data_IF_604223405219
#
_entry.id   IF_604223405219
#
_cell.length_a   1.000
_cell.length_b   1.000
_cell.length_c   1.000
_cell.angle_alpha   90.00
_cell.angle_beta   90.00
_cell.angle_gamma   90.00
#
_symmetry.space_group_name_H-M   'P 1'
#
loop_
_entity.id
_entity.type
_entity.pdbx_description
1 polymer ?
#
# COMPACT_ATOMS: atom_id res chain seq x y z
N UNK A 1 -1.25 11.39 -20.12
CA UNK A 1 -2.75 11.05 -20.03
C UNK A 1 -3.20 10.50 -18.99
N UNK A 2 -2.41 9.50 -17.99
CA UNK A 2 -2.28 9.47 -16.25
C UNK A 2 -2.26 10.96 -15.92
N UNK A 3 -1.43 11.93 -15.61
CA UNK A 3 -0.64 12.78 -14.81
C UNK A 3 -2.45 13.49 -14.65
N UNK A 4 -3.68 13.62 -15.60
CA UNK A 4 -4.73 14.83 -15.68
C UNK A 4 -6.05 13.46 -14.26
N UNK A 5 -5.65 12.59 -14.47
CA UNK A 5 -6.15 11.50 -13.27
C UNK A 5 -5.69 11.67 -12.29
N UNK A 6 -3.94 11.39 -11.97
CA UNK A 6 -3.28 11.91 -10.82
C UNK A 6 -4.16 13.39 -9.84
N UNK A 7 -4.10 13.74 -10.96
CA UNK A 7 -4.09 15.90 -10.26
C UNK A 7 -5.69 15.85 -10.13
N UNK A 8 -7.14 14.87 -10.50
CA UNK A 8 -8.20 15.33 -10.75
C UNK A 8 -8.39 14.38 -9.01
N UNK A 9 -7.98 13.33 -8.59
CA UNK A 9 -8.08 12.64 -7.97
C UNK A 9 -6.84 12.50 -6.59
N UNK A 10 -5.97 13.58 -6.75
CA UNK A 10 -4.72 13.96 -5.92
C UNK A 10 -5.40 13.77 -4.62
N UNK A 11 -6.37 14.81 -3.78
CA UNK A 11 -6.60 14.64 -2.42
C UNK A 11 -6.59 13.03 -2.09
N UNK A 12 -7.59 12.35 -2.86
CA UNK A 12 -7.74 11.57 -2.21
C UNK A 12 -6.59 10.22 -2.59
N UNK A 13 -5.68 10.25 -3.40
CA UNK A 13 -4.79 9.46 -3.19
C UNK A 13 -3.63 9.28 -2.34
N UNK A 14 -3.30 11.05 -2.55
CA UNK A 14 -2.11 11.36 -1.26
C UNK A 14 -2.93 11.47 0.51
N UNK A 15 -4.37 11.91 0.63
CA UNK A 15 -4.10 12.60 1.73
C UNK A 15 -5.49 11.26 2.07
N UNK A 16 -6.18 10.50 1.88
CA UNK A 16 -7.27 9.73 2.45
C UNK A 16 -6.81 9.38 3.65
N UNK A 17 -7.73 9.29 4.98
CA UNK A 17 -7.79 8.34 5.78
C UNK A 17 -7.54 7.09 5.36
N UNK A 18 -8.08 6.48 5.06
CA UNK A 18 -7.88 5.16 4.52
C UNK A 18 -6.64 4.52 3.93
N UNK A 19 -5.71 5.27 3.57
CA UNK A 19 -4.31 5.12 3.26
C UNK A 19 -3.59 4.63 4.29
N UNK A 20 -2.94 3.73 4.54
CA UNK A 20 -1.34 4.15 5.68
C UNK A 20 -0.39 4.58 5.08
N UNK A 21 0.05 5.57 6.19
CA UNK A 21 1.21 6.22 5.87
C UNK A 21 2.21 5.94 6.28
N UNK A 22 3.50 5.89 5.79
CA UNK A 22 4.37 5.41 6.76
C UNK A 22 5.29 6.04 6.14
N UNK A 23 6.81 6.29 6.66
CA UNK A 23 7.85 6.71 6.57
C UNK A 23 7.73 8.50 6.94
N UNK A 24 8.24 9.88 6.27
CA UNK A 24 8.28 10.77 6.34
C UNK A 24 6.81 11.31 6.44
N UNK A 25 5.70 11.37 7.05
CA UNK A 25 4.44 11.91 6.95
C UNK A 25 4.33 13.52 5.77
N UNK A 26 5.62 14.48 6.11
CA UNK A 26 5.82 15.64 5.46
C UNK A 26 6.14 15.29 4.42
N UNK A 27 6.93 14.48 4.25
CA UNK A 27 8.03 13.93 3.32
C UNK A 27 7.50 15.15 1.72
N UNK A 28 8.98 15.14 0.81
CA UNK A 28 9.01 16.11 -0.44
C UNK A 28 8.09 15.07 -1.52
N UNK A 29 8.34 13.81 -1.32
CA UNK A 29 7.50 12.85 -2.59
C UNK A 29 7.02 12.01 -2.20
N UNK A 30 5.53 12.09 -2.37
CA UNK A 30 4.48 10.82 -1.97
C UNK A 30 5.14 10.12 -2.94
N UNK A 31 5.11 8.55 -2.50
CA UNK A 31 5.30 7.43 -2.95
C UNK A 31 3.93 6.30 -2.41
N UNK A 32 3.05 6.14 -3.30
CA UNK A 32 1.79 5.59 -3.40
C UNK A 32 2.22 4.14 -3.90
N UNK A 33 1.63 2.40 -3.30
CA UNK A 33 1.94 1.87 -3.98
C UNK A 33 0.36 0.90 -3.46
N UNK A 34 -0.26 0.45 -4.98
CA UNK A 34 -1.21 -0.64 -4.35
C UNK A 34 -0.35 -1.29 -4.84
N UNK A 35 -1.16 -2.56 -4.09
CA UNK A 35 -0.65 -3.99 -3.75
C UNK A 35 -1.52 -5.14 -3.70
N UNK A 36 -0.82 -6.20 -3.54
CA UNK A 36 -1.76 -7.58 -3.37
C UNK A 36 -1.13 -8.52 -2.55
N UNK A 37 -1.61 -8.97 -1.30
CA UNK A 37 -0.64 -10.01 -0.44
C UNK A 37 -0.21 -11.50 -0.87
N UNK A 38 -1.50 -11.57 -2.53
CA UNK A 38 -0.48 -12.78 -3.21
C UNK A 38 0.30 -12.35 -4.26
N UNK A 39 0.36 -11.59 -4.79
CA UNK A 39 1.76 -11.04 -5.72
C UNK A 39 2.92 -11.06 -5.67
N UNK A 40 3.51 -12.10 -5.88
CA UNK A 40 4.89 -12.26 -5.88
C UNK A 40 5.93 -11.12 -5.97
N UNK A 41 5.50 -10.01 -6.69
CA UNK A 41 6.41 -9.31 -7.23
C UNK A 41 6.24 -8.15 -5.77
N UNK A 42 5.11 -8.10 -5.46
CA UNK A 42 4.82 -7.25 -4.21
C UNK A 42 5.39 -7.38 -3.35
N UNK A 43 6.21 -8.76 -3.11
CA UNK A 43 6.82 -9.31 -1.98
C UNK A 43 8.42 -8.74 -1.94
N UNK A 44 8.91 -8.61 -3.22
CA UNK A 44 9.94 -8.47 -3.39
C UNK A 44 9.82 -6.49 -3.11
N UNK A 45 8.59 -5.74 -3.98
CA UNK A 45 8.43 -4.57 -3.69
C UNK A 45 8.54 -3.90 -2.38
N UNK A 46 8.24 -5.22 -1.20
CA UNK A 46 7.75 -4.45 0.16
C UNK A 46 9.33 -4.37 0.72
N UNK A 47 10.30 -5.15 0.35
CA UNK A 47 11.66 -5.14 0.47
C UNK A 47 12.06 -3.66 -0.10
N UNK A 48 12.14 -3.30 -1.30
CA UNK A 48 12.68 -2.09 -1.88
C UNK A 48 11.97 -1.02 -1.09
N UNK A 49 10.68 -1.19 -1.20
CA UNK A 49 10.22 -0.08 -0.01
C UNK A 49 10.57 0.11 1.25
N UNK A 50 10.98 -0.85 1.98
CA UNK A 50 11.70 -0.81 3.42
C UNK A 50 13.10 -0.19 3.04
N UNK A 51 13.83 -0.80 2.47
CA UNK A 51 14.96 -0.19 1.79
C UNK A 51 14.62 1.50 1.65
N UNK A 52 14.11 1.99 0.86
CA UNK A 52 14.37 2.93 0.45
C UNK A 52 13.65 4.30 1.59
N UNK A 53 12.81 3.79 2.39
CA UNK A 53 12.38 4.61 3.18
C UNK A 53 13.25 4.81 5.07
N UNK A 54 14.57 3.46 4.21
CA UNK A 54 15.45 3.60 5.25
C UNK A 54 16.83 4.66 5.09
N UNK A 55 16.46 4.26 3.54
CA UNK A 55 17.71 5.71 3.05
C UNK A 55 17.31 6.88 2.52
N UNK A 56 15.87 7.43 2.43
CA UNK A 56 15.63 8.41 1.79
C UNK A 56 14.42 9.07 2.99
N UNK A 57 15.00 9.71 4.28
CA UNK A 57 14.31 10.44 5.31
C UNK A 57 12.93 11.07 4.70
N UNK A 58 13.30 11.94 3.65
CA UNK A 58 11.88 12.82 3.16
C UNK A 58 11.21 12.41 2.23
N UNK A 59 11.23 10.84 2.32
CA UNK A 59 9.80 10.10 1.47
C UNK A 59 8.60 9.47 2.04
N UNK A 60 7.54 9.95 1.61
CA UNK A 60 6.15 10.04 2.49
C UNK A 60 5.41 8.41 1.67
N UNK A 61 5.27 7.39 2.53
CA UNK A 61 4.80 6.21 1.83
C UNK A 61 3.11 5.88 1.92
N UNK A 62 2.18 5.87 1.19
CA UNK A 62 0.97 5.56 1.39
C UNK A 62 1.02 3.91 0.69
N UNK A 63 0.33 3.12 1.16
CA UNK A 63 -0.15 2.15 1.02
C UNK A 63 -1.44 1.35 1.22
N UNK A 64 -2.15 1.46 -0.42
CA UNK A 64 -3.05 0.92 -0.51
C UNK A 64 -3.65 -0.45 -0.98
N UNK A 65 -4.24 -1.08 -0.43
CA UNK A 65 -4.93 -2.24 -0.28
C UNK A 65 -5.26 -2.71 -2.31
N UNK A 66 -5.45 -3.50 -3.04
CA UNK A 66 -5.52 -3.97 -4.21
C UNK A 66 -6.17 -4.93 -4.26
N UNK A 67 -6.89 -5.74 -4.26
CA UNK A 67 -6.73 -7.64 -3.98
C UNK A 67 -7.28 -7.31 -5.48
N UNK A 68 -6.37 -8.04 -6.26
CA UNK A 68 -7.00 -8.61 -7.38
C UNK A 68 -6.51 -10.11 -8.02
N UNK A 69 -6.33 -10.51 -6.73
CA UNK A 69 -5.61 -12.10 -7.29
C UNK A 69 -6.70 -13.35 -6.49
N UNK A 70 -7.83 -12.69 -6.20
CA UNK A 70 -8.92 -13.62 -6.07
C UNK A 70 -9.07 -13.35 -4.47
N UNK A 71 -10.15 -14.44 -4.43
CA UNK A 71 -11.17 -14.55 -2.95
C UNK A 71 -9.74 -14.66 -1.49
N UNK A 72 -9.15 -15.04 -1.58
CA UNK A 72 -7.82 -14.64 -0.41
C UNK A 72 -7.62 -13.67 -0.23
N UNK A 73 -7.09 -12.72 -1.29
CA UNK A 73 -6.27 -11.36 -1.44
C UNK A 73 -7.32 -10.84 -1.13
N UNK A 74 -9.00 -10.98 -1.27
CA UNK A 74 -9.45 -9.70 -0.78
C UNK A 74 -9.98 -9.65 0.94
N UNK A 75 -9.88 -11.17 1.36
CA UNK A 75 -9.93 -11.52 2.49
C UNK A 75 -9.24 -11.07 3.68
N UNK A 76 -7.72 -11.26 2.62
CA UNK A 76 -6.38 -10.98 3.89
C UNK A 76 -6.51 -9.50 3.58
N UNK A 77 -6.93 -8.51 2.46
CA UNK A 77 -7.24 -7.20 2.25
C UNK A 77 -8.14 -6.50 3.30
N UNK A 78 -9.34 -7.19 3.92
CA UNK A 78 -10.29 -7.07 4.21
C UNK A 78 -9.78 -6.80 6.27
N UNK A 79 -8.84 -7.98 6.54
CA UNK A 79 -8.25 -8.58 7.69
C UNK A 79 -6.30 -6.57 7.72
N UNK A 80 -6.47 -6.57 6.54
CA UNK A 80 -5.42 -5.44 6.60
C UNK A 80 -6.13 -4.18 7.35
N UNK A 81 -7.16 -3.92 6.21
CA UNK A 81 -8.11 -2.82 6.65
C UNK A 81 -8.52 -2.56 8.29
N UNK A 82 -8.74 -3.71 8.97
CA UNK A 82 -9.12 -3.77 10.24
C UNK A 82 -7.75 -3.48 10.87
N UNK A 83 -7.22 -3.97 10.47
CA UNK A 83 -5.33 -3.65 11.40
C UNK A 83 -5.36 -2.01 11.22
N UNK A 84 -5.08 -1.67 10.34
CA UNK A 84 -5.13 -0.66 10.42
C UNK A 84 -6.18 0.50 10.93
N UNK A 85 -7.21 0.15 11.05
CA UNK A 85 -8.34 0.75 11.98
C UNK A 85 -7.85 0.67 13.57
N UNK A 86 -7.27 -0.20 14.08
CA UNK A 86 -6.51 -0.37 15.38
C UNK A 86 -5.41 0.93 15.45
N UNK A 87 -4.58 0.72 14.15
CA UNK A 87 -3.15 0.91 14.23
C UNK A 87 -2.90 2.32 13.10
N UNK A 88 -3.46 3.49 13.61
CA UNK A 88 -3.14 4.85 12.47
C UNK A 88 -1.93 5.30 12.44
N UNK A 89 -0.67 4.69 13.40
CA UNK A 89 0.68 5.28 13.26
C UNK A 89 1.60 4.55 12.50
N UNK A 90 0.63 3.14 12.08
CA UNK A 90 1.63 1.97 10.84
C UNK A 90 2.32 1.04 11.55
N UNK A 91 3.21 1.22 12.80
CA UNK A 91 3.49 0.49 13.55
C UNK A 91 3.11 -0.85 13.48
N UNK A 92 2.09 -1.33 13.81
CA UNK A 92 1.53 -2.47 13.88
C UNK A 92 0.83 -3.05 12.96
N UNK A 93 0.61 -2.09 12.01
CA UNK A 93 0.02 -2.43 10.80
C UNK A 93 1.91 -2.74 9.75
N UNK A 94 2.69 -1.99 9.89
CA UNK A 94 3.83 -2.27 9.26
C UNK A 94 4.12 -4.12 9.33
N UNK A 95 4.41 -4.16 11.19
CA UNK A 95 4.61 -5.60 11.22
C UNK A 95 3.61 -6.88 10.43
N UNK A 96 2.64 -6.44 10.60
CA UNK A 96 1.31 -7.11 10.32
C UNK A 96 1.92 -7.46 8.31
N UNK A 97 1.91 -6.63 7.64
CA UNK A 97 1.98 -6.07 6.33
C UNK A 97 3.46 -7.36 6.23
N UNK A 98 4.13 -7.11 6.79
CA UNK A 98 5.81 -7.87 6.46
C UNK A 98 5.38 -9.20 6.71
N UNK A 99 4.86 -9.36 7.79
CA UNK A 99 4.48 -10.91 8.15
C UNK A 99 3.55 -11.82 6.90
N UNK A 100 2.82 -11.10 6.51
CA UNK A 100 1.71 -11.69 5.99
C UNK A 100 2.67 -11.66 4.54
N UNK A 101 2.72 -10.17 3.70
CA UNK A 101 3.28 -10.58 2.47
C UNK A 101 4.84 -11.59 2.64
N UNK A 102 5.44 -11.64 3.73
CA UNK A 102 6.90 -12.22 3.20
C UNK A 102 6.52 -13.31 3.85
N UNK A 103 5.51 -14.16 4.45
CA UNK A 103 5.08 -15.40 4.60
C UNK A 103 4.83 -16.02 3.75
N UNK A 104 5.23 -17.72 3.72
CA UNK A 104 5.03 -18.33 2.60
C UNK A 104 3.68 -18.92 2.37
N UNK A 105 3.06 -19.70 1.30
CA UNK A 105 2.23 -19.73 0.33
C UNK A 105 0.77 -18.74 0.27
N UNK A 106 -0.62 -18.48 0.51
CA UNK A 106 -1.43 -18.24 -0.22
C UNK A 106 -1.93 -17.89 1.17
N UNK A 107 -1.51 -16.11 0.58
CA UNK A 107 -2.73 -15.41 1.46
C UNK A 107 -3.82 -15.53 1.50
N UNK A 108 -4.34 -15.60 2.61
CA UNK A 108 -5.70 -15.58 2.96
C UNK A 108 -6.35 -15.45 4.44
N UNK A 109 -7.76 -15.57 4.47
CA UNK A 109 -8.34 -15.06 5.22
C UNK A 109 -7.55 -15.44 6.98
N UNK A 110 -7.09 -16.84 7.00
CA UNK A 110 -6.76 -17.70 8.37
C UNK A 110 -5.13 -16.94 8.62
N UNK A 111 -4.37 -17.20 7.40
CA UNK A 111 -3.38 -16.21 7.93
C UNK A 111 -2.98 -15.12 7.96
N UNK A 112 -3.74 -14.13 7.14
CA UNK A 112 -4.31 -12.58 7.59
C UNK A 112 -4.52 -12.80 9.12
N UNK A 113 -5.32 -13.09 9.83
CA UNK A 113 -5.78 -13.29 10.89
C UNK A 113 -4.81 -13.35 11.89
N UNK A 114 -3.94 -15.04 11.34
CA UNK A 114 -2.72 -15.15 12.46
C UNK A 114 -1.87 -13.89 12.33
N UNK A 115 -1.45 -13.52 11.20
CA UNK A 115 -0.17 -12.45 10.88
C UNK A 115 -0.41 -11.23 12.23
N UNK A 116 -2.26 -10.78 12.17
CA UNK A 116 -2.83 -9.62 13.07
C UNK A 116 -2.34 -10.09 14.71
N UNK A 117 -2.33 -11.19 14.91
CA UNK A 117 -2.50 -12.07 16.43
C UNK A 117 -1.05 -11.60 16.72
N UNK A 118 -0.30 -11.83 15.99
CA UNK A 118 1.37 -12.51 15.66
C UNK A 118 2.05 -10.45 16.18
N UNK A 119 1.12 -9.47 14.96
CA UNK A 119 1.62 -8.47 15.56
C UNK A 119 1.00 -7.95 16.65
N UNK A 120 0.65 -8.69 17.26
CA UNK A 120 -0.03 -8.08 18.65
C UNK A 120 -1.48 -6.62 18.55
N UNK A 121 -2.80 -7.28 17.06
CA UNK A 121 -3.58 -6.55 17.43
C UNK A 121 -4.23 -7.02 18.44
N UNK A 122 -5.21 -6.33 19.23
CA UNK A 122 -6.22 -6.53 19.95
C UNK A 122 -7.48 -7.19 18.55
N UNK A 123 -7.95 -8.76 19.04
CA UNK A 123 -8.02 -10.17 17.94
C UNK A 123 -9.65 -10.00 18.21
N UNK A 124 -10.39 -9.32 19.34
CA UNK A 124 -11.89 -9.11 19.41
C UNK A 124 -11.86 -7.61 18.32
N UNK A 125 -11.30 -6.99 18.82
CA UNK A 125 -11.27 -5.11 17.68
C UNK A 125 -11.40 -5.74 16.89
N UNK A 126 -10.71 -6.23 16.17
CA UNK A 126 -10.39 -7.18 14.95
C UNK A 126 -11.64 -7.07 14.51
N UNK A 127 -12.23 -8.56 15.24
CA UNK A 127 -13.23 -8.73 14.48
C UNK A 127 -14.28 -8.20 14.34
N UNK A 128 -14.75 -7.42 15.43
CA UNK A 128 -15.70 -6.58 15.18
C UNK A 128 -15.46 -5.26 14.59
N UNK A 129 -14.17 -5.18 13.50
CA UNK A 129 -14.05 -4.29 12.89
C UNK A 129 -14.19 -4.25 11.19
N UNK A 130 -13.93 -6.00 11.43
CA UNK A 130 -14.34 -6.73 9.97
C UNK A 130 -15.67 -7.16 9.29
N UNK A 131 -16.77 -6.50 10.44
CA UNK A 131 -17.89 -5.92 9.93
C UNK A 131 -18.03 -4.80 9.26
N UNK A 132 -17.19 -3.56 9.92
CA UNK A 132 -17.86 -2.10 9.41
C UNK A 132 -17.42 -2.10 8.32
N UNK A 133 -18.74 -1.61 7.84
CA UNK A 133 -18.50 -0.72 6.54
C UNK A 133 -17.02 0.35 6.03
N UNK A 134 -16.67 0.25 6.95
CA UNK A 134 -15.34 1.14 6.68
C UNK A 134 -14.29 -0.05 5.74
N UNK A 135 -14.61 -1.39 5.99
CA UNK A 135 -13.99 -2.13 4.98
C UNK A 135 -13.65 -2.17 3.35
N UNK A 136 -15.40 -2.08 3.72
CA UNK A 136 -16.01 -2.26 2.40
C UNK A 136 -15.56 -1.12 1.32
N UNK A 137 -16.06 0.58 2.06
CA UNK A 137 -15.51 1.80 1.37
C UNK A 137 -14.17 1.58 1.48
N UNK A 138 -12.96 1.70 2.10
CA UNK A 138 -12.19 1.64 1.59
C UNK A 138 -11.28 0.81 0.56
N UNK A 139 -11.87 -0.44 0.37
CA UNK A 139 -11.74 -1.45 -0.98
C UNK A 139 -12.26 -0.47 -2.14
N UNK A 140 -13.73 -0.64 -1.88
CA UNK A 140 -14.30 0.62 -3.14
C UNK A 140 -13.40 1.59 -3.77
N UNK A 141 -12.95 2.77 -2.32
CA UNK A 141 -12.25 3.44 -3.04
C UNK A 141 -10.56 3.19 -3.99
N UNK A 142 -10.16 2.59 -3.33
CA UNK A 142 -9.21 2.23 -3.51
C UNK A 142 -9.14 1.38 -5.22
N UNK A 143 -10.24 1.03 -5.61
CA UNK A 143 -10.44 0.29 -6.82
C UNK A 143 -11.55 1.19 -7.59
N UNK A 144 -11.62 2.28 -7.16
CA UNK A 144 -12.17 3.52 -8.08
C UNK A 144 -11.30 4.54 -8.64
N UNK A 145 -10.12 4.44 -7.78
CA UNK A 145 -8.78 5.23 -7.77
C UNK A 145 -7.66 4.34 -8.97
N UNK A 146 -8.16 3.14 -8.69
CA UNK A 146 -7.02 2.71 -9.77
C UNK A 146 -7.70 2.04 -11.02
N UNK A 147 -9.10 2.46 -11.14
CA UNK A 147 -9.89 2.56 -12.52
C UNK A 147 -9.86 3.98 -13.08
N UNK A 148 -10.22 4.71 -12.19
CA UNK A 148 -9.86 6.18 -12.85
C UNK A 148 -7.98 6.15 -13.58
N UNK A 149 -7.04 5.70 -12.67
CA UNK A 149 -5.83 5.71 -13.75
C UNK A 149 -5.33 4.76 -14.36
N UNK A 150 -6.24 4.08 -14.74
CA UNK A 150 -5.61 2.83 -15.45
C UNK A 150 -5.20 1.71 -14.81
N UNK A 151 -4.95 1.52 -13.82
CA UNK A 151 -4.38 0.03 -12.96
C UNK A 151 -5.36 -1.15 -13.13
N UNK A 152 -4.49 -1.87 -13.53
CA UNK A 152 -5.11 -3.07 -13.86
C UNK A 152 -4.16 -4.13 -13.02
N UNK A 153 -2.73 -4.57 -12.19
CA UNK A 153 -2.50 -5.17 -12.05
C UNK A 153 -1.44 -4.66 -10.60
N UNK A 154 -0.68 -5.15 -10.13
CA UNK A 154 0.40 -5.19 -8.94
C UNK A 154 1.76 -5.73 -9.18
N UNK A 155 2.24 -4.90 -8.55
CA UNK A 155 2.72 -3.43 -7.90
C UNK A 155 2.21 -1.91 -9.04
N UNK A 156 1.55 -1.37 -8.61
CA UNK A 156 0.93 -0.25 -9.43
C UNK A 156 1.55 1.01 -8.73
N UNK A 157 1.78 2.34 -8.93
CA UNK A 157 2.48 3.09 -8.02
C UNK A 157 2.07 4.40 -8.58
N UNK A 158 1.87 5.32 -7.51
CA UNK A 158 1.89 6.85 -8.11
C UNK A 158 2.92 7.35 -7.58
N UNK A 159 4.03 7.98 -7.93
CA UNK A 159 5.01 8.41 -7.90
C UNK A 159 5.64 9.86 -7.97
N UNK A 160 5.00 10.50 -6.84
CA UNK A 160 5.00 12.23 -6.86
C UNK A 160 3.15 12.19 -7.76
N UNK A 161 3.35 12.67 -9.53
CA UNK A 161 2.68 12.58 -10.62
C UNK A 161 2.58 11.52 -11.69
N UNK A 162 3.56 10.90 -10.88
CA UNK A 162 4.03 9.88 -12.38
C UNK A 162 2.97 8.51 -12.14
N UNK A 163 2.03 7.86 -13.05
CA UNK A 163 1.93 6.26 -12.88
C UNK A 163 2.89 5.59 -13.29
N UNK A 164 3.31 4.27 -12.56
CA UNK A 164 4.33 3.46 -12.55
C UNK A 164 3.72 2.48 -12.74
N UNK A 165 3.18 1.39 -13.71
CA UNK A 165 2.94 -0.03 -13.69
C UNK A 165 3.81 -1.00 -13.52
N UNK A 166 3.58 -1.79 -12.68
CA UNK A 166 4.47 -3.08 -12.26
C UNK A 166 5.25 -3.14 -11.80
N UNK A 167 6.33 -4.13 -11.58
CA UNK A 167 7.63 -4.26 -11.05
C UNK A 167 8.98 -3.87 -11.21
N UNK A 168 8.89 -2.51 -11.34
CA UNK A 168 10.54 -1.48 -11.83
C UNK A 168 11.63 -1.72 -10.64
N UNK A 169 11.61 -2.69 -9.70
CA UNK A 169 12.99 -2.71 -9.32
C UNK A 169 13.46 -1.52 -8.03
N UNK A 170 14.21 -1.46 -7.09
CA UNK A 170 14.30 -0.40 -6.76
C UNK A 170 15.48 0.46 -7.65
N UNK A 171 15.68 0.07 -8.06
CA UNK A 171 17.15 1.19 -9.11
C UNK A 171 15.69 2.03 -10.02
N UNK A 172 14.57 1.68 -10.50
CA UNK A 172 13.66 2.47 -11.34
C UNK A 172 13.16 3.03 -10.01
N UNK A 173 12.30 2.17 -9.47
CA UNK A 173 11.73 3.41 -8.19
C UNK A 173 12.61 4.58 -7.40
N UNK A 174 13.88 4.25 -7.48
CA UNK A 174 14.65 5.30 -6.71
C UNK A 174 14.91 6.56 -8.14
N UNK A 175 14.74 5.93 -9.52
CA UNK A 175 15.19 6.52 -10.45
C UNK A 175 13.46 7.98 -10.54
N UNK A 176 12.69 7.12 -10.25
CA UNK A 176 11.16 7.49 -10.30
C UNK A 176 11.11 8.84 -8.98
N UNK A 177 11.49 8.85 -8.06
CA UNK A 177 11.61 9.72 -7.07
C UNK A 177 12.55 10.60 -6.88
N UNK A 178 13.54 10.28 -8.07
CA UNK A 178 14.65 11.43 -8.14
C UNK A 178 13.45 12.72 -9.07
N UNK A 179 12.98 11.71 -10.08
CA UNK A 179 12.22 12.42 -11.63
C UNK A 179 11.16 13.42 -10.19
N UNK A 180 10.61 13.02 -9.54
CA UNK A 180 9.43 13.64 -8.71
C UNK A 180 9.97 14.43 -7.95
N UNK A 181 11.05 14.36 -7.39
CA UNK A 181 11.97 15.11 -6.29
C UNK A 181 12.55 16.62 -7.39
N UNK A 182 13.05 16.40 -8.24
CA UNK A 182 14.20 17.46 -9.06
C UNK A 182 14.10 17.44 -10.13
N UNK A 183 12.91 16.35 -11.13
CA UNK A 183 13.41 16.27 -12.84
C UNK A 183 14.03 15.72 -13.29
N UNK A 184 15.38 15.16 -12.50
CA UNK A 184 16.26 14.35 -13.22
C UNK A 184 16.29 12.93 -12.56
N UNK A 185 16.96 11.94 -13.53
CA UNK A 185 17.01 10.95 -12.59
C UNK A 185 17.86 10.59 -11.57
N UNK A 186 18.76 11.47 -11.08
CA UNK A 186 19.45 11.68 -9.53
C UNK A 186 19.55 12.70 -9.44
N UNK A 187 19.34 13.46 -8.01
CA UNK A 187 19.19 14.90 -7.26
C UNK A 187 20.46 14.51 -7.20
#
# INVERSE_FOLDING_TARGET
>A
KHQAAVKKNADTIFNSPRGVVLGNQKGDVNFVEFFDYNCGYCKKAMSDMLDLMKSDSKLRVVLKEFPVLGPGSVDAARVAVAVRMQDSGGKKYLDFHQKLLGGRGQADKARAIAAAKEAGLDMAKLEKDLASPEVDATLTENFKLAEDMGLNGTPSYVIGNQVVVGAVGLEGLTRKISEARCGKATC
#
